data_IF_976627141867
#
_entry.id   IF_976627141867
#
_cell.length_a   1.000
_cell.length_b   1.000
_cell.length_c   1.000
_cell.angle_alpha   90.00
_cell.angle_beta   90.00
_cell.angle_gamma   90.00
#
_symmetry.space_group_name_H-M   'P 1'
#
loop_
_entity.id
_entity.type
_entity.pdbx_description
1 polymer ?
#
# COMPACT_ATOMS: atom_id res chain seq x y z
N UNK A 1 -52.76 -47.55 -16.00
CA UNK A 1 -52.67 -48.89 -14.30
C UNK A 1 -52.75 -48.09 -12.98
N UNK A 2 -53.72 -48.34 -12.26
CA UNK A 2 -53.86 -47.91 -10.74
C UNK A 2 -53.21 -48.48 -9.49
N UNK A 3 -52.71 -47.12 -8.69
CA UNK A 3 -51.51 -46.88 -7.77
C UNK A 3 -52.15 -47.69 -6.76
N UNK A 4 -53.15 -49.01 -6.68
CA UNK A 4 -53.76 -49.28 -5.44
C UNK A 4 -52.69 -49.91 -4.21
N UNK A 5 -51.08 -49.84 -4.54
CA UNK A 5 -50.33 -50.74 -3.96
C UNK A 5 -50.36 -51.06 -2.49
N UNK A 6 -49.66 -49.40 -1.71
CA UNK A 6 -49.18 -48.98 -0.17
C UNK A 6 -50.57 -49.12 0.08
N UNK A 7 -52.04 -48.48 -0.18
CA UNK A 7 -53.42 -47.88 1.04
C UNK A 7 -53.63 -49.49 0.99
N UNK A 8 -53.33 -50.52 -0.04
CA UNK A 8 -53.75 -52.12 0.47
C UNK A 8 -52.62 -52.39 1.48
N UNK A 9 -51.64 -52.70 1.25
CA UNK A 9 -50.23 -52.53 2.15
C UNK A 9 -50.73 -52.94 3.47
N UNK A 10 -51.22 -51.11 4.01
CA UNK A 10 -51.62 -50.71 4.89
C UNK A 10 -52.78 -51.20 5.74
N UNK A 11 -53.74 -51.73 5.40
CA UNK A 11 -54.77 -52.15 5.14
C UNK A 11 -54.99 -53.59 5.37
N UNK A 12 -54.17 -54.20 5.06
CA UNK A 12 -53.79 -55.68 4.97
C UNK A 12 -52.81 -55.74 6.19
N UNK A 13 -52.11 -55.05 6.72
CA UNK A 13 -50.95 -55.22 7.99
C UNK A 13 -51.35 -54.19 9.16
N UNK A 14 -52.95 -53.51 9.01
CA UNK A 14 -52.84 -52.69 10.43
C UNK A 14 -53.38 -54.06 11.10
N UNK A 15 -53.40 -54.70 11.26
CA UNK A 15 -53.74 -55.68 12.28
C UNK A 15 -52.70 -56.43 13.30
N UNK A 16 -51.50 -56.18 12.62
CA UNK A 16 -50.09 -57.17 12.40
C UNK A 16 -49.32 -55.89 13.16
N UNK A 17 -49.66 -54.61 13.09
CA UNK A 17 -48.53 -53.67 14.04
C UNK A 17 -48.99 -53.54 15.73
N UNK A 18 -49.74 -54.53 15.83
CA UNK A 18 -50.10 -54.25 17.42
C UNK A 18 -49.70 -55.73 18.40
N UNK A 19 -48.50 -56.60 17.90
CA UNK A 19 -48.32 -57.87 18.05
C UNK A 19 -47.80 -57.73 19.55
N UNK A 20 -46.58 -56.63 20.10
CA UNK A 20 -46.37 -57.04 21.38
C UNK A 20 -46.35 -55.85 22.23
N UNK A 21 -46.06 -55.69 23.49
CA UNK A 21 -45.80 -54.53 24.29
C UNK A 21 -44.64 -54.88 25.12
N UNK A 22 -44.42 -53.45 25.36
CA UNK A 22 -42.55 -53.54 26.07
C UNK A 22 -42.62 -54.16 27.26
N UNK A 23 -41.61 -54.99 27.83
CA UNK A 23 -41.34 -55.86 28.85
C UNK A 23 -41.60 -54.46 30.14
N UNK A 24 -42.68 -55.23 31.25
CA UNK A 24 -42.59 -54.39 32.46
C UNK A 24 -41.34 -53.35 32.88
N UNK A 25 -41.42 -52.06 33.26
CA UNK A 25 -40.84 -51.19 34.02
C UNK A 25 -39.90 -50.53 32.51
N UNK A 26 -40.05 -50.63 31.29
CA UNK A 26 -39.74 -50.27 30.33
C UNK A 26 -39.49 -48.17 30.34
N UNK A 27 -40.48 -48.07 31.09
CA UNK A 27 -41.04 -46.27 30.80
C UNK A 27 -39.45 -45.81 31.85
N UNK A 28 -39.65 -46.56 32.79
CA UNK A 28 -38.43 -46.43 33.94
C UNK A 28 -36.94 -46.80 33.59
N UNK A 29 -36.71 -47.61 32.42
CA UNK A 29 -35.23 -47.76 32.09
C UNK A 29 -35.45 -46.86 30.84
N UNK A 30 -36.16 -46.38 30.18
CA UNK A 30 -36.35 -45.41 29.20
C UNK A 30 -35.99 -43.53 29.97
N UNK A 31 -36.67 -43.65 30.77
CA UNK A 31 -36.19 -42.43 31.94
C UNK A 31 -34.53 -41.87 32.16
N UNK A 32 -34.73 -43.45 32.78
CA UNK A 32 -33.05 -43.65 33.22
C UNK A 32 -31.76 -43.46 32.45
N UNK A 33 -32.57 -43.94 30.79
CA UNK A 33 -31.29 -43.73 29.89
C UNK A 33 -31.51 -42.25 29.32
N UNK A 34 -32.60 -41.72 29.74
CA UNK A 34 -32.67 -40.10 29.19
C UNK A 34 -31.95 -38.96 30.10
N UNK A 35 -32.03 -39.49 31.68
CA UNK A 35 -31.10 -38.86 32.55
C UNK A 35 -30.14 -39.51 32.36
N UNK A 36 -29.20 -40.33 32.04
CA UNK A 36 -28.40 -40.68 31.78
C UNK A 36 -27.40 -39.71 30.47
N UNK A 37 -28.09 -39.79 29.79
CA UNK A 37 -28.00 -38.99 28.24
C UNK A 37 -27.82 -37.42 29.06
N UNK A 38 -28.58 -36.93 30.09
CA UNK A 38 -28.74 -35.37 30.14
C UNK A 38 -27.52 -35.14 31.35
N UNK A 39 -26.98 -36.21 31.71
CA UNK A 39 -25.92 -36.02 32.95
C UNK A 39 -24.75 -36.56 32.42
N UNK A 40 -24.62 -36.73 31.23
CA UNK A 40 -23.37 -37.19 30.07
C UNK A 40 -23.75 -35.41 29.46
N UNK A 41 -24.44 -34.97 29.29
CA UNK A 41 -24.31 -33.26 28.82
C UNK A 41 -23.70 -32.21 29.85
N UNK A 42 -23.28 -32.91 31.03
CA UNK A 42 -22.52 -31.94 32.16
C UNK A 42 -21.00 -32.64 32.60
N UNK A 43 -20.44 -33.12 31.65
CA UNK A 43 -19.16 -32.98 31.32
C UNK A 43 -18.85 -31.62 30.77
N UNK A 44 -17.48 -30.50 31.21
CA UNK A 44 -17.06 -29.82 30.73
C UNK A 44 -16.44 -29.97 29.52
N UNK A 45 -17.29 -29.99 28.47
CA UNK A 45 -16.97 -29.76 27.18
C UNK A 45 -16.13 -28.15 26.82
N UNK A 46 -15.10 -28.19 27.54
CA UNK A 46 -14.09 -27.14 26.74
C UNK A 46 -14.34 -27.46 25.19
N UNK A 47 -15.63 -26.62 25.04
CA UNK A 47 -15.53 -26.03 23.99
C UNK A 47 -14.87 -25.05 23.38
N UNK A 48 -13.59 -25.15 23.35
CA UNK A 48 -12.54 -24.13 22.48
C UNK A 48 -13.55 -23.23 21.87
N UNK A 49 -14.16 -22.23 22.27
CA UNK A 49 -14.34 -21.68 20.85
C UNK A 49 -13.32 -21.38 19.70
N UNK A 50 -13.96 -22.03 18.22
CA UNK A 50 -13.35 -22.43 17.07
C UNK A 50 -13.66 -21.15 16.82
N UNK A 51 -12.96 -20.14 17.20
CA UNK A 51 -13.49 -18.62 16.81
C UNK A 51 -13.33 -18.47 15.17
N UNK A 52 -14.62 -18.51 14.61
CA UNK A 52 -15.34 -18.33 13.57
C UNK A 52 -14.55 -17.07 12.55
N UNK A 53 -13.50 -16.35 13.46
CA UNK A 53 -12.20 -15.45 12.79
C UNK A 53 -11.22 -16.50 11.68
N UNK A 54 -10.78 -17.80 11.91
CA UNK A 54 -10.49 -18.51 10.82
C UNK A 54 -10.42 -18.57 9.31
N UNK A 55 -11.41 -18.01 8.66
CA UNK A 55 -11.75 -18.04 7.43
C UNK A 55 -10.93 -16.48 7.00
N UNK A 56 -11.41 -15.42 7.79
CA UNK A 56 -10.44 -14.38 7.74
C UNK A 56 -9.01 -14.15 7.65
N UNK A 57 -8.67 -14.56 8.74
CA UNK A 57 -6.83 -15.15 8.42
C UNK A 57 -6.63 -15.83 7.30
N UNK A 58 -7.07 -16.75 6.70
CA UNK A 58 -6.84 -17.81 5.74
C UNK A 58 -6.70 -16.66 4.66
N UNK A 59 -8.10 -16.17 4.28
CA UNK A 59 -8.21 -14.87 3.31
C UNK A 59 -6.83 -13.68 3.27
N UNK A 60 -6.88 -13.12 4.39
CA UNK A 60 -5.62 -12.27 4.82
C UNK A 60 -4.23 -12.61 4.75
N UNK A 61 -3.95 -13.97 4.69
CA UNK A 61 -3.16 -14.52 4.66
C UNK A 61 -2.61 -15.04 3.11
N UNK A 62 -3.59 -15.00 2.01
CA UNK A 62 -3.00 -15.18 0.61
C UNK A 62 -3.08 -14.08 0.36
N UNK A 63 -4.20 -12.94 0.95
CA UNK A 63 -3.77 -11.46 0.09
C UNK A 63 -2.33 -10.74 0.74
N UNK A 64 -1.76 -11.25 2.06
CA UNK A 64 -0.78 -10.95 2.36
C UNK A 64 0.38 -11.66 1.52
N UNK A 65 -0.09 -12.99 1.27
CA UNK A 65 0.88 -13.48 0.39
C UNK A 65 0.89 -13.07 -0.85
N UNK A 66 -0.21 -12.76 -1.68
CA UNK A 66 -0.14 -12.25 -2.87
C UNK A 66 0.46 -11.03 -3.00
N UNK A 67 0.57 -10.27 -2.25
CA UNK A 67 1.21 -8.79 -2.03
C UNK A 67 2.54 -9.00 -1.59
N UNK A 68 3.31 -9.61 -0.98
CA UNK A 68 4.32 -10.17 -0.82
C UNK A 68 5.12 -10.76 -1.79
N UNK A 69 4.36 -11.43 -2.99
CA UNK A 69 4.70 -12.21 -3.82
C UNK A 69 5.20 -10.85 -5.44
N UNK A 70 3.96 -10.08 -5.29
CA UNK A 70 4.11 -9.05 -6.10
C UNK A 70 5.16 -8.09 -5.80
N UNK A 71 5.23 -7.59 -4.37
CA UNK A 71 6.76 -6.59 -3.82
C UNK A 71 8.32 -7.91 -3.92
N UNK A 72 8.21 -9.26 -3.92
CA UNK A 72 8.93 -9.75 -4.27
C UNK A 72 9.29 -10.14 -5.32
N UNK A 73 8.51 -10.32 -6.34
CA UNK A 73 8.82 -10.70 -7.89
C UNK A 73 8.81 -9.07 -8.56
N UNK A 74 8.53 -8.01 -8.37
CA UNK A 74 8.98 -6.31 -8.56
C UNK A 74 10.48 -6.92 -9.27
N UNK A 75 10.40 -6.07 -10.29
CA UNK A 75 12.08 -6.81 -11.41
C UNK A 75 12.58 -5.16 -10.80
N UNK A 76 14.02 -5.49 -9.93
CA UNK A 76 14.56 -4.41 -9.71
C UNK A 76 15.66 -4.44 -11.07
N UNK A 77 14.70 -4.22 -12.28
CA UNK A 77 15.28 -3.65 -13.15
C UNK A 77 16.42 -1.87 -13.19
N UNK A 78 17.43 -1.85 -12.91
CA UNK A 78 18.32 -1.34 -12.97
C UNK A 78 17.34 0.62 -13.87
N UNK A 79 16.99 1.42 -13.13
CA UNK A 79 16.11 2.96 -13.86
C UNK A 79 17.31 3.06 -14.27
N UNK A 80 17.85 3.61 -15.50
CA UNK A 80 18.45 4.36 -15.97
C UNK A 80 18.13 6.02 -15.86
N UNK A 81 19.44 6.33 -15.25
CA UNK A 81 19.87 8.03 -15.42
C UNK A 81 20.58 8.85 -16.97
N UNK A 82 21.06 9.77 -16.88
CA UNK A 82 21.83 9.94 -18.04
C UNK A 82 23.05 9.51 -17.67
N UNK A 83 23.79 9.05 -16.36
CA UNK A 83 25.28 8.97 -16.56
C UNK A 83 24.93 7.11 -17.17
N UNK A 84 23.75 6.39 -17.22
CA UNK A 84 23.71 4.85 -18.10
C UNK A 84 23.92 5.45 -19.40
N UNK A 85 23.45 6.72 -19.69
CA UNK A 85 23.82 6.62 -21.30
C UNK A 85 25.10 6.73 -22.40
N UNK A 86 26.28 7.95 -21.54
CA UNK A 86 27.29 7.91 -21.64
C UNK A 86 28.15 8.43 -20.64
N UNK A 87 29.51 8.30 -21.04
CA UNK A 87 30.85 8.89 -19.58
C UNK A 87 30.21 10.74 -20.31
N UNK A 88 30.35 10.90 -21.41
CA UNK A 88 30.28 12.29 -21.48
C UNK A 88 28.05 12.85 -20.66
N UNK A 89 27.62 11.92 -20.85
CA UNK A 89 26.20 12.30 -20.02
C UNK A 89 26.26 12.31 -18.72
N UNK A 90 27.24 11.21 -17.91
CA UNK A 90 27.27 11.08 -16.69
C UNK A 90 27.91 12.29 -15.90
N UNK A 91 29.26 12.92 -16.90
CA UNK A 91 30.05 13.69 -16.34
C UNK A 91 28.82 15.33 -16.27
N UNK A 92 27.92 15.27 -16.92
CA UNK A 92 26.57 16.25 -17.04
C UNK A 92 25.69 16.33 -15.99
N UNK A 93 25.60 15.12 -16.01
CA UNK A 93 24.61 15.06 -14.36
C UNK A 93 25.67 15.51 -13.22
N UNK A 94 26.80 14.75 -13.22
CA UNK A 94 27.70 15.65 -12.07
C UNK A 94 28.01 17.18 -11.99
N UNK A 95 27.97 17.31 -12.76
CA UNK A 95 28.12 18.93 -13.54
C UNK A 95 26.75 19.40 -12.34
N UNK A 96 26.02 19.23 -13.46
CA UNK A 96 24.53 20.19 -12.83
C UNK A 96 24.07 19.32 -11.84
N UNK A 97 24.22 18.56 -11.15
CA UNK A 97 24.04 17.86 -9.43
C UNK A 97 25.17 18.76 -8.48
N UNK A 98 26.28 19.35 -9.12
CA UNK A 98 26.76 20.31 -8.07
C UNK A 98 26.74 21.25 -7.93
N UNK A 99 26.10 21.95 -9.52
CA UNK A 99 25.93 23.44 -9.44
C UNK A 99 24.45 23.54 -8.60
N UNK A 100 23.04 22.68 -8.68
CA UNK A 100 22.42 22.57 -7.64
C UNK A 100 22.23 22.43 -6.28
N UNK A 101 23.73 21.85 -5.64
CA UNK A 101 23.85 21.43 -4.37
C UNK A 101 24.93 22.91 -4.26
N UNK A 102 25.22 23.95 -4.92
CA UNK A 102 26.03 24.66 -4.51
C UNK A 102 24.76 26.06 -4.52
N UNK A 103 24.12 25.65 -4.82
CA UNK A 103 22.98 27.41 -4.81
C UNK A 103 22.26 26.60 -3.73
N UNK A 104 21.30 25.47 -3.10
CA UNK A 104 20.90 25.02 -2.81
C UNK A 104 21.42 25.48 -0.99
N UNK A 105 23.20 25.70 -1.42
CA UNK A 105 23.72 25.73 0.10
C UNK A 105 23.51 27.52 0.30
N UNK A 106 23.84 27.81 -0.77
CA UNK A 106 23.36 29.85 -0.94
C UNK A 106 22.29 30.03 -0.19
N UNK A 107 21.15 29.64 -0.80
CA UNK A 107 20.13 29.28 0.26
C UNK A 107 19.76 28.95 1.72
N UNK A 108 19.99 28.05 1.67
CA UNK A 108 19.97 27.48 3.18
C UNK A 108 21.15 28.17 3.97
N UNK A 109 22.43 28.71 3.54
CA UNK A 109 22.94 29.80 4.50
C UNK A 109 22.25 31.33 4.54
N UNK A 110 21.20 31.58 3.66
CA UNK A 110 20.40 32.69 3.41
C UNK A 110 18.98 32.97 4.33
N UNK A 111 18.94 31.84 5.42
CA UNK A 111 17.56 31.64 6.13
C UNK A 111 17.29 32.58 6.74
N UNK A 112 15.97 33.58 6.65
CA UNK A 112 16.04 34.44 7.76
C UNK A 112 14.27 34.41 7.84
N UNK A 113 13.85 35.14 8.56
CA UNK A 113 12.08 35.48 8.45
C UNK A 113 11.85 35.66 7.32
N UNK A 114 12.20 36.66 6.83
CA UNK A 114 12.10 37.95 5.53
C UNK A 114 12.21 36.74 4.22
N UNK A 115 12.84 35.66 4.39
CA UNK A 115 13.19 34.58 3.10
C UNK A 115 12.67 33.53 3.24
N UNK A 116 11.96 33.05 4.79
CA UNK A 116 11.61 31.94 4.80
C UNK A 116 10.11 31.39 3.41
N UNK A 117 9.52 32.31 3.35
CA UNK A 117 8.10 32.17 2.81
C UNK A 117 8.94 31.75 1.09
N UNK A 118 9.53 32.33 0.60
CA UNK A 118 10.16 32.46 -0.70
C UNK A 118 10.89 30.53 -0.88
N UNK A 119 11.87 30.76 0.15
CA UNK A 119 12.53 29.34 -0.08
C UNK A 119 11.29 28.39 0.10
N UNK A 120 10.43 28.33 0.83
CA UNK A 120 9.63 27.51 0.86
C UNK A 120 8.99 27.18 -0.50
N UNK A 121 8.15 28.13 -0.86
CA UNK A 121 7.63 27.89 -2.30
C UNK A 121 8.87 27.36 -3.53
N UNK A 122 9.58 27.78 -3.16
CA UNK A 122 10.95 27.04 -4.65
C UNK A 122 11.23 25.74 -4.04
N UNK A 123 11.26 25.98 -2.47
CA UNK A 123 11.85 23.66 -2.41
C UNK A 123 9.90 22.81 -2.95
N UNK A 124 9.03 23.43 -2.89
CA UNK A 124 7.82 22.74 -2.89
C UNK A 124 8.15 22.84 -4.74
N UNK A 125 8.31 23.27 -5.55
CA UNK A 125 8.83 23.68 -6.66
C UNK A 125 9.80 22.53 -7.24
N UNK A 126 10.65 22.82 -6.41
CA UNK A 126 12.45 21.59 -6.96
C UNK A 126 11.40 20.35 -6.08
N UNK A 127 11.10 19.84 -5.59
CA UNK A 127 10.24 18.71 -5.21
C UNK A 127 9.17 18.47 -6.30
N UNK A 128 8.55 19.41 -7.53
CA UNK A 128 7.64 19.24 -8.34
C UNK A 128 9.09 18.44 -9.36
N UNK A 129 9.77 19.44 -9.83
CA UNK A 129 10.62 19.17 -11.05
C UNK A 129 11.56 17.69 -10.39
N UNK A 130 12.02 16.86 -9.04
CA UNK A 130 12.19 16.06 -8.96
C UNK A 130 11.33 15.02 -9.57
N UNK A 131 10.26 14.96 -9.21
CA UNK A 131 9.55 13.89 -9.51
C UNK A 131 9.14 13.76 -10.88
N UNK A 132 9.34 15.10 -11.44
CA UNK A 132 9.52 14.91 -13.08
C UNK A 132 10.28 14.32 -13.72
N UNK A 133 11.89 14.38 -13.12
CA UNK A 133 13.18 13.94 -13.24
C UNK A 133 12.84 12.24 -13.09
N UNK A 134 12.24 11.75 -11.73
CA UNK A 134 12.65 10.30 -11.49
C UNK A 134 11.19 9.90 -12.36
N UNK A 135 9.82 10.48 -13.58
CA UNK A 135 9.27 9.73 -14.32
C UNK A 135 10.26 9.50 -15.36
N UNK A 136 11.10 10.71 -15.81
CA UNK A 136 11.71 10.52 -16.96
C UNK A 136 13.06 9.66 -17.19
N UNK A 137 13.45 9.16 -15.99
CA UNK A 137 14.09 8.13 -15.33
C UNK A 137 13.77 6.92 -16.14
N UNK A 138 12.55 6.75 -15.68
CA UNK A 138 11.19 5.42 -16.20
C UNK A 138 11.10 5.47 -17.63
N UNK A 139 10.99 6.79 -18.36
CA UNK A 139 10.68 6.95 -19.92
C UNK A 139 11.75 6.70 -20.37
N UNK A 140 13.54 7.10 -20.07
CA UNK A 140 14.65 6.54 -20.36
C UNK A 140 14.98 5.40 -20.36
N UNK A 141 14.28 4.76 -19.01
CA UNK A 141 14.59 3.07 -19.03
C UNK A 141 14.10 1.87 -20.36
N UNK A 142 12.75 2.19 -20.61
CA UNK A 142 11.34 2.22 -20.92
C UNK A 142 11.37 2.81 -22.71
N UNK A 143 12.55 3.28 -23.47
CA UNK A 143 12.70 3.79 -24.25
C UNK A 143 13.67 3.77 -25.07
N UNK A 144 15.01 3.17 -24.36
CA UNK A 144 15.92 2.55 -24.58
C UNK A 144 16.66 3.15 -25.35
N UNK A 145 17.24 4.55 -23.96
CA UNK A 145 17.54 5.58 -24.32
C UNK A 145 17.05 6.72 -25.53
N UNK A 146 15.95 7.04 -25.94
CA UNK A 146 15.42 8.38 -26.41
C UNK A 146 15.87 9.38 -26.35
N UNK A 147 16.24 9.96 -27.40
CA UNK A 147 17.03 11.25 -27.49
C UNK A 147 16.87 12.36 -26.83
N UNK A 148 15.45 12.57 -26.93
CA UNK A 148 13.78 13.30 -26.76
C UNK A 148 14.09 13.03 -24.97
N UNK A 149 13.91 11.91 -24.48
CA UNK A 149 13.52 11.68 -23.15
C UNK A 149 14.86 12.07 -22.52
N UNK A 150 16.21 12.03 -22.95
CA UNK A 150 17.25 12.78 -22.63
C UNK A 150 17.34 14.04 -22.81
N UNK A 151 16.82 14.75 -23.80
CA UNK A 151 17.16 16.18 -23.96
C UNK A 151 15.97 16.58 -23.11
N UNK A 152 14.43 16.20 -22.63
CA UNK A 152 13.77 16.39 -21.34
C UNK A 152 14.15 16.61 -19.97
N UNK A 153 15.38 15.74 -19.79
CA UNK A 153 16.04 15.15 -18.46
C UNK A 153 17.10 16.81 -18.57
N UNK A 154 17.83 16.44 -19.31
CA UNK A 154 18.55 17.61 -19.70
C UNK A 154 17.59 19.09 -19.38
N UNK A 155 16.23 19.61 -19.58
CA UNK A 155 16.19 20.66 -19.42
C UNK A 155 15.15 20.99 -18.08
N UNK A 156 15.48 19.37 -17.36
CA UNK A 156 14.70 19.57 -16.00
C UNK A 156 15.94 19.93 -14.76
N UNK A 157 16.71 19.67 -15.23
CA UNK A 157 18.12 20.29 -14.67
C UNK A 157 18.22 21.79 -14.72
N UNK A 158 17.73 22.20 -16.09
CA UNK A 158 18.13 23.58 -16.74
C UNK A 158 16.83 24.57 -15.76
N UNK A 159 15.97 24.05 -15.96
CA UNK A 159 14.59 24.36 -14.81
C UNK A 159 14.96 24.49 -13.46
N UNK A 160 15.95 23.39 -12.53
CA UNK A 160 16.37 23.02 -11.33
C UNK A 160 17.17 24.37 -10.94
N UNK A 161 17.95 24.68 -12.36
CA UNK A 161 19.34 25.54 -11.97
C UNK A 161 18.63 27.07 -11.39
N UNK A 162 17.58 27.17 -12.67
CA UNK A 162 17.15 28.49 -13.08
C UNK A 162 16.41 28.88 -11.76
N UNK A 163 15.42 27.76 -11.41
CA UNK A 163 14.44 27.98 -10.07
C UNK A 163 15.36 28.51 -9.04
N UNK A 164 16.52 28.03 -8.83
CA UNK A 164 17.58 28.47 -7.79
C UNK A 164 18.22 29.56 -7.84
N UNK A 165 18.19 29.52 -9.17
CA UNK A 165 19.39 30.94 -9.61
C UNK A 165 18.42 31.97 -9.33
N UNK A 166 17.10 31.97 -9.76
CA UNK A 166 16.33 33.54 -9.07
C UNK A 166 15.67 33.60 -7.42
N UNK A 167 16.08 32.32 -6.90
CA UNK A 167 15.45 32.59 -5.58
C UNK A 167 17.21 33.35 -5.21
N UNK A 168 18.55 32.80 -5.33
CA UNK A 168 19.43 33.36 -4.86
C UNK A 168 18.91 34.71 -5.30
N UNK A 169 19.07 35.19 -6.45
CA UNK A 169 18.98 36.25 -7.39
C UNK A 169 17.72 37.73 -6.34
N UNK A 170 17.14 36.83 -5.76
CA UNK A 170 16.09 37.39 -5.02
C UNK A 170 16.38 37.58 -3.30
N UNK A 171 17.16 36.40 -3.16
CA UNK A 171 17.39 37.49 -1.38
C UNK A 171 18.57 37.94 -1.45
N UNK A 172 19.23 38.09 -2.61
CA UNK A 172 20.69 39.14 -2.79
C UNK A 172 20.02 40.10 -2.88
N UNK A 173 18.93 40.90 -4.04
CA UNK A 173 18.10 41.83 -3.94
C UNK A 173 17.62 42.17 -2.48
N UNK A 174 16.78 41.19 -2.08
CA UNK A 174 15.96 41.88 -0.79
C UNK A 174 17.08 42.65 0.29
N UNK A 175 18.68 41.89 0.81
CA UNK A 175 19.66 42.26 1.29
C UNK A 175 19.83 43.78 1.05
N UNK A 176 20.21 43.63 -0.50
CA UNK A 176 20.43 45.14 -0.77
C UNK A 176 19.46 46.18 -0.55
N UNK A 177 18.59 46.09 -0.96
CA UNK A 177 16.99 46.91 0.07
C UNK A 177 17.18 47.50 1.61
N UNK A 178 17.65 46.39 2.49
CA UNK A 178 17.60 46.36 3.83
C UNK A 178 18.82 47.49 4.14
N UNK A 179 20.03 47.54 3.87
CA UNK A 179 21.31 48.32 3.91
C UNK A 179 21.20 49.27 3.31
N UNK A 180 20.11 49.87 2.40
CA UNK A 180 20.42 51.23 1.80
C UNK A 180 19.62 51.62 3.01
N UNK A 181 18.27 51.44 3.13
CA UNK A 181 17.19 51.64 3.85
C UNK A 181 17.65 52.04 5.70
N UNK A 182 19.09 51.22 6.36
CA UNK A 182 19.49 51.62 7.80
C UNK A 182 20.24 52.57 7.24
N UNK A 183 20.81 53.33 6.37
CA UNK A 183 21.78 54.28 6.34
C UNK A 183 20.78 55.38 6.58
N UNK A 184 19.89 55.62 5.44
CA UNK A 184 19.08 56.45 4.89
C UNK A 184 18.54 57.25 6.47
N UNK A 185 18.11 56.13 7.26
CA UNK A 185 17.56 56.00 8.38
C UNK A 185 18.38 56.61 10.09
N UNK A 186 19.88 56.76 9.61
CA UNK A 186 20.54 57.25 10.48
C UNK A 186 21.29 58.46 10.37
#
# INVERSE_FOLDING_TARGET
MKNDNIETLFKDLHQDFNVETPNTGHHARFLEKLDTQNALGALPISTSKRELWKPITAIAATIVLLVALTLTLKPNNPVNDLANVSPEMANTQTFFTSVINEKLNTINNAKSPETTLLIKDAMVQMEILEKEYNQLKIDLTESGNDKRVIHAMINNFWNRINLLKEVVDTIEGLKTINYNTDEITL
#
